data_IF_511265529373
#
_entry.id   IF_511265529373
#
_cell.length_a   1.000
_cell.length_b   1.000
_cell.length_c   1.000
_cell.angle_alpha   90.00
_cell.angle_beta   90.00
_cell.angle_gamma   90.00
#
_symmetry.space_group_name_H-M   'P 1'
#
loop_
_entity.id
_entity.type
_entity.pdbx_description
1 polymer ?
#
# COMPACT_ATOMS: atom_id res chain seq x y z
N UNK A 1 3.61 31.96 -9.32
CA UNK A 1 2.44 31.02 -8.41
C UNK A 1 1.73 30.78 -9.22
N UNK A 2 1.75 29.01 -9.63
CA UNK A 2 0.95 28.33 -10.44
C UNK A 2 -0.12 28.06 -9.70
N UNK A 3 -1.65 28.80 -9.84
CA UNK A 3 -2.72 28.25 -9.49
C UNK A 3 -2.58 26.76 -9.02
N UNK A 4 -2.91 26.55 -8.01
CA UNK A 4 -2.74 24.79 -7.50
C UNK A 4 -4.56 24.61 -8.27
N UNK A 5 -4.87 23.82 -9.43
CA UNK A 5 -6.19 23.52 -9.51
C UNK A 5 -6.82 22.63 -8.92
N UNK A 6 -7.35 23.38 -7.90
CA UNK A 6 -7.92 22.39 -7.04
C UNK A 6 -8.86 21.89 -7.28
N UNK A 7 -9.11 20.10 -7.42
CA UNK A 7 -9.59 18.72 -7.71
C UNK A 7 -10.77 19.02 -6.65
N UNK A 8 -11.99 19.46 -7.66
CA UNK A 8 -13.50 19.45 -7.52
C UNK A 8 -14.11 17.67 -6.92
N UNK A 9 -13.70 17.13 -5.13
CA UNK A 9 -14.39 15.87 -5.29
C UNK A 9 -15.80 15.62 -5.60
N UNK A 10 -16.43 16.54 -5.35
CA UNK A 10 -17.98 16.72 -5.89
C UNK A 10 -18.26 16.16 -7.79
N UNK A 11 -17.56 16.97 -7.81
CA UNK A 11 -17.74 16.21 -9.37
C UNK A 11 -17.01 14.79 -9.83
N UNK A 12 -15.94 14.94 -9.02
CA UNK A 12 -15.10 13.67 -9.37
C UNK A 12 -16.09 12.36 -9.02
N UNK A 13 -16.49 12.47 -7.95
CA UNK A 13 -17.69 11.11 -7.19
C UNK A 13 -18.97 11.27 -7.78
N UNK A 14 -19.27 12.36 -8.19
CA UNK A 14 -20.53 12.04 -9.53
C UNK A 14 -19.90 11.38 -10.45
N UNK A 15 -18.73 11.60 -10.99
CA UNK A 15 -18.23 11.09 -12.18
C UNK A 15 -18.08 9.36 -11.80
N UNK A 16 -17.47 9.14 -10.71
CA UNK A 16 -17.24 7.93 -10.55
C UNK A 16 -18.29 6.99 -10.15
N UNK A 17 -19.57 7.44 -9.74
CA UNK A 17 -20.56 6.33 -9.02
C UNK A 17 -21.67 6.03 -10.25
N UNK A 18 -21.13 5.93 -11.13
CA UNK A 18 -21.36 5.26 -12.58
C UNK A 18 -20.88 4.22 -13.47
N UNK A 19 -19.31 4.53 -12.57
CA UNK A 19 -18.07 3.75 -12.91
C UNK A 19 -17.86 2.66 -12.35
N UNK A 20 -18.61 2.42 -10.58
CA UNK A 20 -17.65 1.42 -9.48
C UNK A 20 -18.17 0.48 -10.29
N UNK A 21 -19.16 -0.46 -11.19
CA UNK A 21 -18.77 -1.46 -11.40
C UNK A 21 -17.89 -1.74 -12.40
N UNK A 22 -17.31 -0.90 -13.02
CA UNK A 22 -16.05 -1.09 -14.26
C UNK A 22 -14.90 -0.97 -13.10
N UNK A 23 -14.89 -0.34 -12.14
CA UNK A 23 -13.52 -0.49 -10.86
C UNK A 23 -13.61 -1.85 -10.31
N UNK A 24 -14.89 -2.18 -9.78
CA UNK A 24 -14.67 -3.60 -9.18
C UNK A 24 -14.01 -5.01 -10.44
N UNK A 25 -14.72 -4.38 -11.77
CA UNK A 25 -14.25 -5.27 -12.68
C UNK A 25 -12.56 -5.42 -12.92
N UNK A 26 -11.85 -4.02 -12.70
CA UNK A 26 -10.56 -4.12 -12.48
C UNK A 26 -9.75 -4.84 -11.65
N UNK A 27 -10.30 -5.12 -10.71
CA UNK A 27 -9.54 -5.79 -9.52
C UNK A 27 -9.89 -7.18 -9.79
N UNK A 28 -10.87 -7.84 -10.80
CA UNK A 28 -11.18 -9.12 -11.14
C UNK A 28 -10.40 -9.99 -11.66
N UNK A 29 -10.39 -11.49 -11.74
CA UNK A 29 -9.62 -11.88 -12.83
C UNK A 29 -10.67 -11.93 -14.55
N UNK A 30 -9.24 -12.05 -15.28
CA UNK A 30 -10.18 -11.23 -16.70
C UNK A 30 -10.21 -9.64 -17.13
N UNK A 31 -9.50 -8.88 -15.71
CA UNK A 31 -9.69 -7.35 -16.28
C UNK A 31 -9.59 -7.30 -17.32
N UNK A 32 -10.01 -6.18 -18.15
CA UNK A 32 -9.44 -5.55 -19.23
C UNK A 32 -7.82 -4.49 -19.33
N UNK A 33 -7.76 -4.24 -17.49
CA UNK A 33 -6.40 -3.91 -16.99
C UNK A 33 -5.43 -4.63 -16.45
N UNK A 34 -4.48 -5.23 -16.97
CA UNK A 34 -3.23 -6.24 -15.77
C UNK A 34 -3.46 -5.38 -14.28
N UNK A 35 -2.94 -6.58 -13.64
CA UNK A 35 -2.78 -5.56 -12.24
C UNK A 35 -1.51 -4.33 -12.08
N UNK A 36 -1.12 -4.53 -13.38
CA UNK A 36 0.17 -3.92 -13.44
C UNK A 36 0.15 -3.10 -13.74
N UNK A 37 -0.05 -2.58 -14.77
CA UNK A 37 -0.72 -1.21 -15.46
C UNK A 37 -1.78 -0.42 -14.55
N UNK A 38 -2.45 -1.51 -14.07
CA UNK A 38 -3.58 -0.63 -12.95
C UNK A 38 -2.43 -0.05 -11.62
N UNK A 39 -1.83 -0.39 -11.08
CA UNK A 39 -1.27 0.29 -10.07
C UNK A 39 -0.44 1.26 -10.66
N UNK A 40 0.51 1.01 -11.93
CA UNK A 40 1.07 2.50 -12.75
C UNK A 40 -0.56 3.57 -12.68
N UNK A 41 -1.13 3.25 -13.44
CA UNK A 41 -2.13 4.72 -13.58
C UNK A 41 -2.63 4.79 -12.13
N UNK A 42 -2.41 4.05 -11.42
CA UNK A 42 -3.27 4.48 -9.93
C UNK A 42 -2.11 5.38 -9.52
N UNK A 43 -0.76 5.14 -9.57
CA UNK A 43 -0.14 5.68 -9.25
C UNK A 43 0.22 7.07 -10.08
N UNK A 44 0.39 7.28 -11.44
CA UNK A 44 0.39 8.67 -11.69
C UNK A 44 -0.93 9.70 -11.76
N UNK A 45 -1.94 8.65 -11.85
CA UNK A 45 -3.15 9.44 -11.60
C UNK A 45 -3.27 10.46 -9.75
N UNK A 46 -2.59 9.24 -8.67
CA UNK A 46 -2.87 9.81 -6.99
C UNK A 46 -1.47 11.01 -7.28
N UNK A 47 -0.12 11.15 -8.09
CA UNK A 47 0.43 12.15 -8.31
C UNK A 47 -0.13 13.21 -8.98
N UNK A 48 -0.80 13.25 -10.02
CA UNK A 48 -1.18 14.13 -10.75
C UNK A 48 -1.91 15.17 -9.77
N UNK A 49 -3.18 14.13 -8.71
CA UNK A 49 -3.90 14.26 -8.12
C UNK A 49 -3.40 15.07 -7.07
N UNK A 50 -1.95 15.22 -6.84
CA UNK A 50 -1.16 15.89 -5.48
C UNK A 50 -1.24 14.71 -4.77
N UNK A 51 -1.53 13.92 -4.49
CA UNK A 51 -1.71 12.80 -2.79
C UNK A 51 -0.28 11.73 -3.49
N UNK A 52 1.13 12.49 -2.82
CA UNK A 52 2.30 12.11 -2.74
C UNK A 52 2.25 10.38 -2.19
N UNK A 53 1.89 10.13 -0.88
CA UNK A 53 1.69 8.71 -0.22
C UNK A 53 1.18 8.07 -0.47
N UNK A 54 -0.32 8.19 -1.51
CA UNK A 54 -1.24 7.53 -2.31
C UNK A 54 -0.05 7.33 -3.64
N UNK A 55 0.64 7.76 -4.32
CA UNK A 55 1.20 7.68 -5.52
C UNK A 55 2.40 6.73 -5.25
N UNK A 56 2.66 7.22 -4.29
CA UNK A 56 4.06 5.95 -3.41
C UNK A 56 3.35 4.74 -3.38
N UNK A 57 2.26 4.79 -2.57
CA UNK A 57 1.71 2.93 -2.34
C UNK A 57 1.53 2.22 -3.41
N UNK A 58 1.13 2.87 -4.49
CA UNK A 58 0.82 2.17 -5.57
C UNK A 58 2.14 1.82 -6.56
N UNK A 59 2.81 2.69 -6.66
CA UNK A 59 4.30 2.34 -6.97
C UNK A 59 5.06 1.35 -6.26
N UNK A 60 5.16 1.41 -4.97
CA UNK A 60 5.07 0.64 -4.13
C UNK A 60 4.98 -1.10 -4.25
N UNK A 61 3.29 -1.05 -4.58
CA UNK A 61 2.54 -2.37 -5.30
C UNK A 61 2.90 -2.51 -6.37
N UNK A 62 3.30 -1.94 -7.17
CA UNK A 62 3.89 -1.95 -8.81
C UNK A 62 5.26 -2.69 -9.05
N UNK A 63 5.84 -2.33 -8.09
CA UNK A 63 7.70 -3.03 -7.69
C UNK A 63 7.37 -4.23 -7.63
N UNK A 64 6.58 -4.67 -6.39
CA UNK A 64 5.67 -5.74 -6.12
C UNK A 64 5.56 -6.67 -6.66
N UNK A 65 4.94 -6.41 -8.23
CA UNK A 65 4.54 -6.80 -9.38
C UNK A 65 6.11 -7.06 -10.35
N UNK A 66 7.02 -6.71 -9.99
CA UNK A 66 7.88 -7.06 -10.98
C UNK A 66 8.52 -5.99 -12.08
N UNK A 67 9.52 -6.54 -12.84
CA UNK A 67 10.12 -5.22 -14.25
C UNK A 67 8.74 -5.76 -15.21
N UNK A 68 8.59 -4.81 -15.98
CA UNK A 68 7.93 -5.32 -17.47
C UNK A 68 8.51 -3.82 -18.60
N UNK A 69 8.31 -4.40 -20.25
CA UNK A 69 8.59 -3.42 -20.56
C UNK A 69 7.58 -2.67 -21.15
N UNK A 70 7.65 -1.43 -20.77
CA UNK A 70 6.73 -0.16 -21.09
C UNK A 70 6.52 0.04 -22.27
N UNK A 71 5.78 -0.32 -23.09
CA UNK A 71 5.48 0.40 -24.88
C UNK A 71 4.97 1.41 -25.17
N UNK A 72 5.38 2.08 -26.29
CA UNK A 72 5.25 3.21 -26.80
C UNK A 72 3.57 3.60 -26.26
N UNK A 73 2.66 2.80 -26.83
CA UNK A 73 1.17 3.01 -25.97
C UNK A 73 0.77 3.15 -24.78
N UNK A 74 2.01 2.34 -23.64
CA UNK A 74 1.77 3.04 -22.19
C UNK A 74 2.39 4.32 -22.18
N UNK A 75 3.66 4.76 -22.46
CA UNK A 75 3.77 6.25 -22.33
C UNK A 75 2.36 7.57 -23.11
N UNK A 76 1.52 6.96 -24.06
CA UNK A 76 0.58 7.93 -24.28
C UNK A 76 -0.30 7.97 -23.63
N UNK A 77 -0.41 6.87 -23.15
CA UNK A 77 -1.90 6.50 -22.14
C UNK A 77 -1.44 6.99 -20.81
N UNK A 78 -0.48 6.80 -20.03
CA UNK A 78 0.62 7.80 -19.02
C UNK A 78 -0.04 9.18 -19.36
N UNK A 79 0.91 10.21 -20.38
CA UNK A 79 0.03 11.38 -20.75
C UNK A 79 -1.15 11.55 -20.79
N UNK A 80 -2.33 10.79 -21.24
CA UNK A 80 -3.70 11.10 -21.27
C UNK A 80 -4.09 10.86 -20.00
N UNK A 81 -3.32 10.34 -19.01
CA UNK A 81 -3.81 10.11 -17.47
C UNK A 81 -3.50 11.39 -16.93
N UNK A 82 -2.21 12.22 -17.06
CA UNK A 82 -1.67 13.11 -16.83
C UNK A 82 -2.61 14.13 -16.72
N UNK A 83 -3.19 14.40 -18.28
CA UNK A 83 -3.93 15.32 -19.08
C UNK A 83 -5.16 15.37 -18.48
N UNK A 84 -6.15 13.84 -18.00
CA UNK A 84 -7.29 13.85 -17.38
C UNK A 84 -7.41 14.11 -15.95
N UNK A 85 -6.18 14.46 -15.65
CA UNK A 85 -6.61 14.83 -14.07
C UNK A 85 -6.59 16.30 -13.93
N UNK A 86 -5.81 17.34 -14.94
CA UNK A 86 -5.85 18.22 -14.78
C UNK A 86 -6.98 19.54 -14.84
N UNK A 87 -8.27 19.64 -15.42
CA UNK A 87 -9.21 19.97 -14.92
C UNK A 87 -10.83 20.11 -15.29
N UNK A 88 -10.62 18.22 -16.11
CA UNK A 88 -12.03 18.17 -16.24
C UNK A 88 -13.19 16.85 -16.11
N UNK A 89 -13.87 16.72 -15.20
CA UNK A 89 -14.67 15.14 -14.58
C UNK A 89 -15.62 14.93 -15.70
N UNK A 90 -15.67 15.39 -16.75
CA UNK A 90 -16.00 15.38 -18.24
C UNK A 90 -14.99 14.14 -19.25
N UNK A 91 -14.49 13.15 -18.36
CA UNK A 91 -13.54 12.67 -19.51
C UNK A 91 -14.45 11.90 -20.60
N UNK A 92 -14.25 12.82 -21.50
CA UNK A 92 -14.58 12.43 -23.06
C UNK A 92 -13.37 11.52 -23.24
N UNK A 93 -13.56 10.37 -23.49
CA UNK A 93 -12.33 9.46 -23.69
C UNK A 93 -11.70 9.27 -25.22
N UNK A 94 -12.08 10.76 -26.14
CA UNK A 94 -11.80 10.60 -27.24
C UNK A 94 -10.30 11.17 -27.63
N UNK A 95 -9.68 11.39 -26.85
CA UNK A 95 -8.19 11.15 -26.78
C UNK A 95 -6.86 10.12 -26.65
N UNK A 96 -7.71 9.02 -26.58
CA UNK A 96 -7.10 7.62 -26.15
C UNK A 96 -6.50 6.77 -27.32
N UNK A 97 -5.53 6.66 -27.69
CA UNK A 97 -5.15 6.35 -28.90
C UNK A 97 -5.95 5.18 -29.37
N UNK A 98 -5.40 5.07 -30.57
CA UNK A 98 -6.84 4.09 -31.50
C UNK A 98 -6.49 2.77 -31.27
N UNK A 99 -5.63 2.20 -30.62
CA UNK A 99 -5.00 1.02 -30.81
C UNK A 99 -5.86 0.55 -29.54
N UNK A 100 -5.96 1.50 -28.09
CA UNK A 100 -6.97 0.85 -27.28
C UNK A 100 -8.06 0.96 -27.27
N UNK A 101 -8.73 -0.44 -27.11
CA UNK A 101 -9.78 -1.23 -27.01
C UNK A 101 -11.13 -0.43 -26.46
N UNK A 102 -12.11 -0.68 -26.83
CA UNK A 102 -13.06 -0.15 -26.13
C UNK A 102 -13.73 -0.27 -24.13
N UNK A 103 -13.08 -1.49 -24.34
CA UNK A 103 -13.20 -2.02 -22.74
C UNK A 103 -12.12 -1.47 -21.65
N UNK A 104 -10.77 -1.05 -22.10
CA UNK A 104 -9.50 -0.63 -21.47
C UNK A 104 -9.75 0.63 -21.52
N UNK A 105 -10.26 1.28 -22.71
CA UNK A 105 -11.04 2.90 -22.56
C UNK A 105 -11.97 3.09 -21.35
N UNK A 106 -12.76 1.67 -21.54
CA UNK A 106 -13.87 2.40 -20.07
C UNK A 106 -12.80 1.95 -18.92
N UNK A 107 -12.17 1.46 -18.11
CA UNK A 107 -11.41 0.60 -17.86
C UNK A 107 -10.94 1.70 -17.16
N UNK A 108 -9.54 2.37 -17.98
CA UNK A 108 -9.00 3.56 -17.49
C UNK A 108 -9.67 4.60 -17.32
N UNK A 109 -10.76 4.97 -17.65
CA UNK A 109 -11.60 5.97 -17.62
C UNK A 109 -12.10 6.07 -15.99
N UNK A 110 -12.62 4.40 -15.73
CA UNK A 110 -12.76 4.07 -14.59
C UNK A 110 -11.72 4.44 -12.97
N UNK A 111 -10.57 4.29 -13.78
CA UNK A 111 -9.60 3.76 -12.57
C UNK A 111 -8.84 5.36 -12.34
N UNK A 112 -8.68 6.50 -13.26
CA UNK A 112 -8.92 7.90 -12.97
C UNK A 112 -9.88 8.26 -12.13
N UNK A 113 -11.14 8.34 -12.54
CA UNK A 113 -11.99 8.21 -11.49
C UNK A 113 -12.14 8.35 -10.02
N UNK A 114 -11.92 7.06 -9.81
CA UNK A 114 -11.79 6.48 -8.66
C UNK A 114 -10.49 6.88 -8.31
N UNK A 115 -9.19 6.88 -8.64
CA UNK A 115 -7.96 7.22 -8.36
C UNK A 115 -7.83 8.91 -7.50
N UNK A 116 -9.03 9.85 -8.49
CA UNK A 116 -8.76 11.59 -8.05
C UNK A 116 -9.41 11.24 -7.00
N UNK A 117 -10.47 10.66 -6.95
CA UNK A 117 -12.02 10.40 -5.44
C UNK A 117 -10.73 9.69 -4.10
N UNK A 118 -9.88 9.05 -4.43
CA UNK A 118 -9.33 8.43 -3.19
C UNK A 118 -8.23 9.42 -3.14
N UNK A 119 -7.52 10.10 -4.03
CA UNK A 119 -6.48 11.31 -3.57
C UNK A 119 -6.99 12.27 -2.77
N UNK A 120 -7.91 12.85 -2.83
CA UNK A 120 -9.08 13.50 -2.59
C UNK A 120 -9.48 13.11 -0.81
N UNK A 121 -9.90 11.60 -0.75
CA UNK A 121 -10.09 11.41 0.16
C UNK A 121 -8.75 11.17 1.45
N UNK A 122 -7.85 10.99 0.80
CA UNK A 122 -6.37 10.50 1.35
C UNK A 122 -6.08 12.09 2.23
N UNK A 123 -6.20 13.26 1.39
CA UNK A 123 -5.75 14.07 1.98
C UNK A 123 -6.28 14.97 2.80
N UNK A 124 -8.23 14.67 2.29
CA UNK A 124 -9.20 15.26 3.71
C UNK A 124 -8.73 14.36 5.56
N UNK A 125 -8.59 13.34 4.83
CA UNK A 125 -8.61 12.43 6.04
C UNK A 125 -6.74 13.00 6.83
N UNK A 126 -5.82 13.01 5.92
CA UNK A 126 -4.51 14.05 6.10
C UNK A 126 -4.79 15.56 6.76
N UNK A 127 -5.39 16.28 6.22
CA UNK A 127 -6.17 17.04 6.90
C UNK A 127 -6.58 16.95 8.36
N UNK A 128 -7.61 16.71 8.41
CA UNK A 128 -8.03 16.03 9.46
C UNK A 128 -7.64 15.76 10.73
N UNK A 129 -6.75 14.68 10.20
CA UNK A 129 -5.68 13.99 11.55
C UNK A 129 -4.55 15.54 12.28
N UNK A 130 -4.23 16.49 10.75
CA UNK A 130 -3.61 17.30 11.38
C UNK A 130 -4.20 18.48 12.32
N UNK A 131 -5.57 19.02 12.10
CA UNK A 131 -6.26 19.26 12.58
C UNK A 131 -7.18 18.56 14.19
N UNK A 132 -6.61 17.58 14.20
CA UNK A 132 -6.99 16.82 15.45
C UNK A 132 -5.78 17.08 17.13
N UNK A 133 -4.59 16.89 15.71
CA UNK A 133 -2.94 16.79 16.63
C UNK A 133 -2.78 18.55 17.07
N UNK A 134 -3.70 19.41 16.17
CA UNK A 134 -3.35 20.91 16.31
C UNK A 134 -2.56 21.33 15.83
N UNK A 135 -2.18 20.43 14.71
CA UNK A 135 -0.90 21.31 13.32
C UNK A 135 -2.26 22.43 12.57
N UNK A 136 -3.08 21.70 11.99
CA UNK A 136 -4.06 22.98 11.90
C UNK A 136 -5.16 23.72 12.54
N UNK A 137 -5.49 24.72 12.02
CA UNK A 137 -6.65 25.60 12.88
C UNK A 137 -7.74 25.19 13.04
N UNK A 138 -8.52 24.51 14.31
CA UNK A 138 -9.89 24.26 14.28
C UNK A 138 -10.85 24.79 13.78
N UNK A 139 -11.30 24.01 12.87
CA UNK A 139 -12.35 25.06 11.83
C UNK A 139 -13.71 23.76 11.43
N UNK A 140 -14.62 23.87 12.50
CA UNK A 140 -15.46 22.87 12.85
C UNK A 140 -16.20 22.88 11.46
N UNK A 141 -16.32 23.86 10.56
CA UNK A 141 -17.05 23.69 9.03
C UNK A 141 -16.55 22.96 8.43
N UNK A 142 -15.15 23.25 8.36
CA UNK A 142 -14.19 22.51 7.28
C UNK A 142 -14.38 20.92 7.86
N UNK A 143 -13.75 20.67 9.05
CA UNK A 143 -13.98 19.31 9.55
C UNK A 143 -15.15 18.86 9.64
N UNK A 144 -16.51 19.08 9.47
CA UNK A 144 -17.79 18.58 9.39
C UNK A 144 -17.63 18.05 7.54
N UNK A 145 -17.21 19.04 6.58
CA UNK A 145 -16.75 18.48 5.04
C UNK A 145 -16.26 17.39 5.00
N UNK A 146 -14.79 17.62 5.51
CA UNK A 146 -13.86 16.80 5.46
C UNK A 146 -14.53 14.89 6.00
N UNK A 147 -15.20 15.02 7.09
CA UNK A 147 -16.33 13.86 7.75
C UNK A 147 -17.29 13.39 6.83
N UNK A 148 -17.48 14.61 5.98
CA UNK A 148 -19.05 14.05 4.89
C UNK A 148 -18.33 13.63 3.50
N UNK A 149 -17.08 13.72 2.97
CA UNK A 149 -16.29 13.62 1.98
C UNK A 149 -15.60 12.30 2.36
N UNK A 150 -14.99 12.09 3.95
CA UNK A 150 -14.75 10.81 4.29
C UNK A 150 -15.45 9.54 4.25
N UNK A 151 -17.11 10.14 5.01
CA UNK A 151 -17.86 8.60 4.89
C UNK A 151 -18.42 8.40 3.47
N UNK A 152 -18.25 8.93 2.58
CA UNK A 152 -18.72 9.02 1.29
C UNK A 152 -17.83 8.07 0.19
N UNK A 153 -16.48 9.17 0.58
CA UNK A 153 -15.23 8.06 -0.09
C UNK A 153 -14.64 7.27 0.52
N UNK A 154 -14.49 7.00 1.22
CA UNK A 154 -13.69 5.47 2.00
C UNK A 154 -14.61 4.39 1.92
N UNK A 155 -16.04 4.07 1.72
CA UNK A 155 -16.51 2.83 1.15
C UNK A 155 -16.02 2.73 -0.40
N UNK A 156 -15.78 3.52 -1.18
CA UNK A 156 -15.60 3.75 -2.55
C UNK A 156 -14.37 3.42 -3.15
N UNK A 157 -13.30 4.12 -2.14
CA UNK A 157 -11.42 3.74 -2.38
C UNK A 157 -11.36 2.62 -1.86
N UNK A 158 -11.94 1.91 -0.97
CA UNK A 158 -11.09 0.49 -0.73
C UNK A 158 -11.65 -0.34 -1.97
N UNK A 159 -10.84 -1.70 -2.17
CA UNK A 159 -9.24 -1.34 -1.99
C UNK A 159 -8.11 -1.03 -2.46
N UNK A 160 -6.96 -0.42 -1.84
CA UNK A 160 -6.36 -0.45 -0.69
C UNK A 160 -5.78 1.12 0.12
N UNK A 161 -7.14 2.01 -0.10
CA UNK A 161 -7.01 3.01 0.85
C UNK A 161 -6.81 2.74 2.15
N UNK A 162 -7.47 1.57 2.58
CA UNK A 162 -7.15 1.33 3.96
C UNK A 162 -5.34 1.56 4.78
N UNK A 163 -4.91 1.49 3.73
CA UNK A 163 -3.67 1.19 4.25
C UNK A 163 -2.15 2.83 4.02
N UNK A 164 -2.68 3.80 3.33
CA UNK A 164 -1.63 4.82 3.39
C UNK A 164 -1.29 6.01 4.56
N UNK A 165 -2.49 6.64 4.73
CA UNK A 165 -2.85 7.76 5.48
C UNK A 165 -2.95 7.13 6.50
N UNK A 166 -3.76 5.82 7.46
CA UNK A 166 -3.86 5.16 8.38
C UNK A 166 -2.82 4.38 9.04
N UNK A 167 -1.53 3.98 8.04
CA UNK A 167 -0.02 3.65 8.47
C UNK A 167 0.71 4.80 8.79
N UNK A 168 0.73 6.26 8.02
CA UNK A 168 1.76 7.02 8.62
C UNK A 168 0.93 7.75 9.74
N UNK A 169 -0.26 7.82 10.21
CA UNK A 169 -0.54 8.02 11.46
C UNK A 169 -0.30 6.83 12.80
N UNK A 170 -0.59 5.58 12.32
CA UNK A 170 -0.24 4.63 12.72
C UNK A 170 1.07 4.46 13.05
N UNK A 171 1.98 4.69 12.44
CA UNK A 171 3.31 4.46 12.34
C UNK A 171 3.65 5.20 13.38
N UNK A 172 3.29 6.78 13.75
CA UNK A 172 3.67 7.30 15.28
C UNK A 172 3.17 6.51 16.51
N UNK A 173 1.84 5.91 16.37
CA UNK A 173 1.13 5.22 17.18
C UNK A 173 1.19 4.16 17.98
N UNK A 174 1.98 3.26 17.03
CA UNK A 174 2.60 1.85 16.65
C UNK A 174 3.33 1.48 17.97
N UNK A 175 3.10 0.77 18.67
CA UNK A 175 4.26 -0.03 19.82
C UNK A 175 5.12 0.09 19.26
N UNK A 176 6.70 0.35 20.02
CA UNK A 176 7.78 -0.09 19.54
C UNK A 176 8.15 -1.16 19.02
N UNK A 177 8.66 -1.62 18.38
CA UNK A 177 8.97 -3.09 18.22
C UNK A 177 9.35 -3.71 19.44
N UNK A 178 8.81 -5.20 19.07
CA UNK A 178 9.50 -6.26 19.89
C UNK A 178 10.68 -6.69 20.06
N UNK A 179 11.49 -6.91 21.27
CA UNK A 179 12.78 -7.33 21.22
C UNK A 179 12.23 -8.98 20.48
N UNK A 180 12.96 -9.67 20.13
CA UNK A 180 13.23 -10.67 19.50
C UNK A 180 14.30 -11.18 20.20
N UNK A 181 13.55 -12.29 21.02
CA UNK A 181 14.76 -13.50 22.46
C UNK A 181 14.54 -14.38 21.31
N UNK A 182 15.75 -14.60 21.54
CA UNK A 182 16.61 -16.32 21.00
C UNK A 182 16.75 -17.16 22.33
N UNK A 183 15.90 -18.14 22.32
CA UNK A 183 16.22 -19.07 22.78
C UNK A 183 17.74 -20.22 23.26
N UNK A 184 17.68 -20.84 24.00
CA UNK A 184 18.76 -21.46 24.66
C UNK A 184 19.59 -22.24 23.12
N UNK A 185 20.60 -22.56 23.35
CA UNK A 185 21.18 -23.27 22.25
C UNK A 185 20.71 -23.26 20.73
N UNK A 186 21.32 -21.54 20.17
CA UNK A 186 20.25 -21.20 18.90
C UNK A 186 21.12 -21.75 17.56
N UNK A 187 20.26 -22.60 17.17
CA UNK A 187 20.76 -23.18 15.24
C UNK A 187 20.84 -21.55 14.62
N UNK A 188 21.70 -21.85 13.15
CA UNK A 188 22.12 -21.04 12.69
C UNK A 188 20.60 -20.50 11.99
N UNK A 189 19.56 -21.14 11.91
CA UNK A 189 18.44 -20.94 11.20
C UNK A 189 17.76 -19.87 12.21
N UNK A 190 17.60 -20.35 13.56
CA UNK A 190 17.31 -19.77 14.35
C UNK A 190 18.05 -18.32 14.90
N UNK A 191 19.14 -18.11 14.04
CA UNK A 191 20.00 -16.60 14.24
C UNK A 191 19.58 -16.29 13.10
N UNK A 192 19.27 -16.60 12.30
CA UNK A 192 19.28 -15.72 10.89
C UNK A 192 17.52 -15.59 11.10
N UNK A 193 16.82 -16.05 11.62
CA UNK A 193 15.27 -15.71 12.09
C UNK A 193 15.40 -14.56 13.28
N UNK A 194 16.29 -14.52 13.67
CA UNK A 194 15.83 -13.67 14.99
C UNK A 194 16.93 -12.25 13.92
N UNK A 195 17.68 -11.84 13.30
CA UNK A 195 18.40 -11.31 12.46
C UNK A 195 17.16 -10.22 11.46
N UNK A 196 16.72 -11.58 10.89
CA UNK A 196 15.36 -11.33 9.85
C UNK A 196 14.02 -10.37 10.34
N UNK A 197 13.46 -10.91 11.46
CA UNK A 197 12.13 -11.01 11.82
C UNK A 197 11.89 -9.42 12.30
N UNK A 198 12.76 -8.41 12.65
CA UNK A 198 12.95 -7.24 12.88
C UNK A 198 12.07 -6.42 11.79
N UNK A 199 12.40 -6.46 10.81
CA UNK A 199 12.95 -5.95 9.09
C UNK A 199 11.31 -6.45 8.92
N UNK A 200 10.86 -7.73 8.98
CA UNK A 200 9.73 -8.13 8.70
C UNK A 200 8.11 -7.86 9.58
N UNK A 201 8.85 -7.67 11.05
CA UNK A 201 7.57 -7.41 12.04
C UNK A 201 8.24 -5.97 12.81
N UNK A 202 8.90 -4.85 12.21
CA UNK A 202 9.40 -3.70 12.16
C UNK A 202 8.37 -2.92 11.81
N UNK A 203 7.41 -3.38 10.76
CA UNK A 203 6.01 -2.22 9.99
C UNK A 203 4.93 -2.54 11.06
N UNK A 204 5.18 -0.84 11.08
CA UNK A 204 3.43 -0.74 11.76
C UNK A 204 2.35 -1.83 12.63
N UNK A 205 2.14 -2.20 11.39
CA UNK A 205 1.17 -3.50 11.10
C UNK A 205 1.81 -4.81 11.92
N UNK A 206 2.91 -5.02 11.63
CA UNK A 206 3.93 -6.22 12.26
C UNK A 206 3.92 -5.63 14.25
N UNK A 207 4.44 -4.87 14.33
CA UNK A 207 4.53 -4.33 15.84
C UNK A 207 3.07 -4.33 16.39
N UNK A 208 2.07 -3.89 15.82
CA UNK A 208 0.50 -3.62 16.24
C UNK A 208 0.08 -5.32 16.49
N UNK A 209 0.75 -5.85 15.12
CA UNK A 209 -0.35 -7.37 15.66
C UNK A 209 0.63 -8.29 16.91
N UNK A 210 2.34 -8.21 16.78
CA UNK A 210 2.72 -8.88 18.07
C UNK A 210 1.78 -8.22 19.17
N UNK A 211 1.84 -7.20 19.15
CA UNK A 211 1.33 -6.23 20.63
C UNK A 211 -0.34 -6.84 20.79
N UNK A 212 -0.86 -6.75 19.95
CA UNK A 212 -2.88 -7.04 20.36
C UNK A 212 -2.97 -8.28 20.71
N UNK A 213 -1.81 -9.66 19.42
CA UNK A 213 -2.29 -11.24 19.83
C UNK A 213 -2.47 -11.29 21.22
N UNK A 214 -3.97 -12.26 21.56
CA UNK A 214 -4.37 -12.13 22.88
C UNK A 214 -3.25 -13.80 23.22
N UNK A 215 -2.89 -14.34 21.84
CA UNK A 215 -2.25 -15.69 22.04
C UNK A 215 -0.78 -15.87 21.35
N UNK A 216 0.03 -16.25 22.12
CA UNK A 216 1.13 -16.70 21.16
C UNK A 216 0.91 -17.64 20.13
N UNK A 217 1.30 -17.27 19.03
CA UNK A 217 1.13 -18.09 17.38
C UNK A 217 2.81 -18.54 17.12
N UNK A 218 2.42 -20.14 17.68
CA UNK A 218 4.01 -20.81 17.54
C UNK A 218 3.78 -21.01 15.44
N UNK A 219 5.06 -20.79 14.91
CA UNK A 219 5.10 -20.93 13.73
C UNK A 219 6.33 -21.79 13.68
N UNK A 220 6.66 -23.37 13.06
CA UNK A 220 7.56 -23.50 12.87
C UNK A 220 7.94 -23.13 11.26
N UNK A 221 9.59 -22.95 11.29
CA UNK A 221 10.36 -22.69 9.66
C UNK A 221 11.54 -24.14 9.62
N UNK A 222 11.27 -24.47 8.78
CA UNK A 222 12.02 -25.79 8.53
C UNK A 222 12.75 -25.30 7.33
N UNK A 223 13.96 -25.75 7.02
CA UNK A 223 14.73 -25.93 6.04
C UNK A 223 16.19 -26.93 6.16
N UNK A 224 15.60 -28.01 5.25
CA UNK A 224 16.45 -29.08 5.44
C UNK A 224 16.47 -29.81 6.56
N UNK A 225 17.59 -30.56 7.18
CA UNK A 225 17.49 -31.07 8.27
C UNK A 225 17.14 -30.58 9.48
N UNK A 226 17.27 -28.73 9.23
CA UNK A 226 17.30 -28.01 10.13
C UNK A 226 15.57 -27.04 10.54
N UNK A 227 15.35 -27.13 12.02
CA UNK A 227 14.09 -26.35 12.44
C UNK A 227 13.89 -25.63 13.45
N UNK A 228 13.32 -24.32 13.16
CA UNK A 228 12.72 -23.59 14.07
C UNK A 228 12.07 -23.45 14.89
N UNK A 229 11.55 -22.74 15.71
CA UNK A 229 9.79 -22.33 16.31
C UNK A 229 10.04 -20.90 16.70
N UNK A 230 9.24 -20.11 15.69
CA UNK A 230 9.05 -18.87 15.96
C UNK A 230 7.24 -18.60 16.25
N UNK A 231 8.08 -18.25 17.43
CA UNK A 231 6.55 -17.71 18.56
C UNK A 231 6.32 -15.97 18.42
N UNK A 232 5.14 -15.63 17.69
CA UNK A 232 4.75 -14.12 18.04
C UNK A 232 3.32 -14.07 18.83
N UNK A 233 3.26 -13.25 19.88
CA UNK A 233 2.08 -12.52 19.89
C UNK A 233 2.62 -12.24 21.74
N UNK A 234 1.47 -11.64 22.42
CA UNK A 234 1.87 -11.46 23.63
C UNK A 234 2.59 -9.68 23.52
N UNK A 235 3.29 -9.28 22.53
CA UNK A 235 3.81 -8.28 22.85
C UNK A 235 5.47 -9.02 22.73
N UNK A 236 5.88 -10.15 22.24
CA UNK A 236 7.25 -10.33 21.86
C UNK A 236 7.22 -11.36 20.95
N UNK A 237 8.29 -11.54 20.56
CA UNK A 237 9.04 -12.65 19.15
C UNK A 237 10.00 -13.75 20.44
N UNK A 238 9.49 -14.37 19.97
CA UNK A 238 10.67 -15.52 20.42
C UNK A 238 10.96 -16.43 19.16
N UNK A 239 12.75 -16.69 19.21
CA UNK A 239 12.68 -18.03 18.37
C UNK A 239 13.35 -19.37 19.46
N UNK A 240 13.05 -20.13 18.88
CA UNK A 240 13.89 -21.51 19.31
C UNK A 240 13.96 -22.34 18.40
N UNK A 241 15.18 -22.88 19.00
CA UNK A 241 15.83 -24.36 18.36
C UNK A 241 14.63 -25.27 18.02
N UNK A 242 14.85 -26.36 17.10
CA UNK A 242 13.75 -27.00 16.92
C UNK A 242 12.46 -26.84 16.41
N UNK A 243 11.52 -27.95 16.09
CA UNK A 243 10.06 -27.70 16.20
C UNK A 243 9.29 -27.79 17.32
N UNK A 244 8.64 -27.29 17.58
CA UNK A 244 7.95 -27.28 19.10
C UNK A 244 6.98 -28.49 18.38
N UNK A 245 5.90 -29.22 19.36
CA UNK A 245 5.14 -29.72 19.70
C UNK A 245 3.66 -29.17 19.34
N UNK A 246 3.59 -28.31 19.94
CA UNK A 246 2.56 -26.94 19.62
C UNK A 246 2.21 -26.11 18.53
N UNK A 247 2.92 -26.64 17.03
CA UNK A 247 3.06 -25.40 16.41
C UNK A 247 1.46 -25.27 15.10
N UNK A 248 1.17 -24.33 15.31
CA UNK A 248 -0.49 -23.97 14.40
C UNK A 248 0.07 -23.85 13.11
N UNK A 249 1.34 -23.74 12.22
CA UNK A 249 1.92 -23.41 10.86
C UNK A 249 3.06 -24.45 11.07
N UNK A 250 3.45 -24.88 9.85
CA UNK A 250 4.53 -24.87 9.39
C UNK A 250 5.19 -24.53 7.98
N UNK A 251 6.75 -23.66 7.95
CA UNK A 251 6.52 -23.03 6.89
C UNK A 251 8.05 -23.80 6.23
N UNK A 252 7.39 -24.72 5.01
CA UNK A 252 9.11 -25.68 4.77
C UNK A 252 9.42 -25.06 3.40
N UNK A 253 10.55 -24.96 3.42
CA UNK A 253 10.85 -24.66 1.97
C UNK A 253 12.97 -24.33 2.38
N UNK A 254 13.15 -23.72 1.09
CA UNK A 254 14.98 -23.58 1.31
C UNK A 254 15.21 -22.03 1.95
N UNK A 255 15.76 -21.65 2.15
CA UNK A 255 15.96 -20.02 2.89
C UNK A 255 16.26 -19.44 1.82
N UNK A 256 16.97 -19.74 0.63
CA UNK A 256 17.56 -18.46 -0.23
C UNK A 256 16.20 -18.32 -0.54
N UNK A 257 14.92 -18.56 -0.83
CA UNK A 257 14.04 -17.95 -1.06
C UNK A 257 13.67 -16.53 0.06
N UNK A 258 13.95 -17.00 0.81
CA UNK A 258 13.71 -15.69 2.22
C UNK A 258 14.97 -15.01 2.13
N UNK A 259 16.17 -15.01 1.76
CA UNK A 259 17.55 -14.30 2.47
C UNK A 259 17.31 -13.28 1.00
N UNK A 260 16.55 -13.55 -0.46
CA UNK A 260 16.79 -13.27 -1.52
C UNK A 260 15.65 -11.99 -1.26
N UNK A 261 14.41 -12.35 -0.55
CA UNK A 261 13.22 -11.52 -0.19
C UNK A 261 13.85 -10.70 0.79
N UNK A 262 14.80 -10.57 1.50
CA UNK A 262 15.47 -9.99 2.42
C UNK A 262 16.89 -8.97 2.04
N UNK A 263 17.19 -9.75 1.51
CA UNK A 263 18.38 -8.77 0.37
C UNK A 263 18.01 -7.70 -0.38
N UNK A 264 16.85 -7.94 -0.86
CA UNK A 264 16.23 -6.69 -2.01
C UNK A 264 15.43 -5.58 -1.18
N UNK A 265 15.48 -5.93 0.35
CA UNK A 265 14.63 -4.72 0.94
C UNK A 265 16.47 -3.95 2.10
N UNK A 266 17.04 -4.86 2.22
CA UNK A 266 18.26 -3.98 3.08
C UNK A 266 19.65 -3.46 1.91
N UNK A 267 19.43 -4.12 0.45
CA UNK A 267 19.76 -3.43 -0.41
C UNK A 267 19.10 -1.73 -1.15
N UNK A 268 18.15 -1.48 -0.36
CA UNK A 268 17.20 -0.37 -0.43
C UNK A 268 16.76 0.33 0.55
N UNK A 269 17.44 0.13 1.76
CA UNK A 269 17.46 1.26 3.15
C UNK A 269 19.08 1.46 2.61
N UNK A 270 19.80 1.20 2.10
CA UNK A 270 21.38 1.46 2.41
C UNK A 270 21.60 2.23 0.90
N UNK A 271 20.50 2.30 0.19
CA UNK A 271 20.77 2.96 -0.91
C UNK A 271 20.13 4.65 -0.70
N UNK A 272 18.71 4.24 0.10
CA UNK A 272 18.33 5.34 0.66
C UNK A 272 19.39 6.10 1.49
N UNK A 273 19.80 6.01 2.45
CA UNK A 273 20.69 6.17 3.14
C UNK A 273 21.41 7.38 3.00
N UNK A 274 22.43 6.39 1.67
CA UNK A 274 23.64 7.01 0.50
C UNK A 274 23.18 7.89 0.03
N UNK A 275 21.97 7.95 -0.31
CA UNK A 275 21.48 9.45 -0.69
C UNK A 275 21.40 10.78 -0.20
N UNK A 276 21.29 10.28 1.46
CA UNK A 276 21.35 11.83 2.44
C UNK A 276 22.42 12.12 2.97
N UNK A 277 23.84 11.74 2.28
CA UNK A 277 24.82 12.52 2.21
C UNK A 277 25.34 12.95 1.54
#
# INVERSE_FOLDING_TARGET
>A
MTEAHEVSFPRWFAALVPRLGTVVRCHLPGSPVDARRRELVSAVVAGAAGSGPLARLHADWHDVLGPAELTEVDDEVLSWVVAAVAPRPELDPVDLPAEVTPQVRRALVALVAHGVVAAATADRAGALALRLVGQLPRDPRAAAGDLAALAVGVPVSIPPVAFGAVVGVLGRLAPPPAAVEVGDDPNLLTQLLAEILPTWLGSAWGRTLVARLPVEVPVAVRSGLTGATVRVGRGRVRVANGIGDDIWALFDGEIDALLRAGSSSLSRELRSARLRR
#
